data_IF_892673327097
#
_entry.id   IF_892673327097
#
_cell.length_a   1.000
_cell.length_b   1.000
_cell.length_c   1.000
_cell.angle_alpha   90.00
_cell.angle_beta   90.00
_cell.angle_gamma   90.00
#
_symmetry.space_group_name_H-M   'P 1'
#
loop_
_entity.id
_entity.type
_entity.pdbx_description
1 polymer ?
#
# COMPACT_ATOMS: atom_id res chain seq x y z
N UNK A 1 26.17 -0.03 21.48
CA UNK A 1 24.69 -0.80 21.57
C UNK A 1 24.20 -1.46 20.34
N UNK A 2 24.13 -2.63 20.13
CA UNK A 2 24.11 -3.38 18.49
C UNK A 2 22.45 -2.37 18.56
N UNK A 3 22.39 -2.20 16.99
CA UNK A 3 21.30 -1.50 16.41
C UNK A 3 20.06 -2.21 15.78
N UNK A 4 18.95 -2.10 16.76
CA UNK A 4 17.61 -2.83 16.94
C UNK A 4 17.42 -2.74 15.58
N UNK A 5 16.38 -4.17 15.23
CA UNK A 5 15.96 -4.66 13.73
C UNK A 5 14.94 -3.26 13.36
N UNK A 6 14.02 -2.57 14.54
CA UNK A 6 13.26 -1.59 14.02
C UNK A 6 14.28 -0.01 13.36
N UNK A 7 15.11 0.26 14.15
CA UNK A 7 16.51 1.14 14.00
C UNK A 7 16.83 0.99 12.55
N UNK A 8 16.98 -0.26 12.26
CA UNK A 8 17.68 -0.99 10.74
C UNK A 8 16.72 -0.36 9.99
N UNK A 9 15.23 -0.55 9.93
CA UNK A 9 14.25 -0.87 9.29
C UNK A 9 13.89 1.08 9.18
N UNK A 10 14.08 1.88 9.84
CA UNK A 10 13.81 2.92 9.95
C UNK A 10 14.98 3.46 8.95
N UNK A 11 16.23 3.78 9.69
CA UNK A 11 17.06 3.90 8.50
C UNK A 11 17.26 3.68 7.32
N UNK A 12 16.95 2.64 6.80
CA UNK A 12 16.75 2.07 5.28
C UNK A 12 15.71 2.80 4.69
N UNK A 13 14.60 3.42 5.41
CA UNK A 13 13.54 3.77 4.62
C UNK A 13 13.69 5.23 4.78
N UNK A 14 14.14 5.86 5.70
CA UNK A 14 14.78 7.24 5.65
C UNK A 14 15.99 7.52 4.41
N UNK A 15 16.83 6.39 3.97
CA UNK A 15 17.85 6.33 3.04
C UNK A 15 16.78 6.55 1.63
N UNK A 16 15.93 5.68 1.39
CA UNK A 16 15.05 5.75 0.02
C UNK A 16 14.16 7.31 -0.07
N UNK A 17 13.82 7.90 1.28
CA UNK A 17 13.16 8.88 1.64
C UNK A 17 13.74 10.65 0.79
N UNK A 18 14.93 10.39 0.59
CA UNK A 18 15.22 11.41 -0.15
C UNK A 18 14.95 12.08 -1.61
N UNK A 19 14.50 10.98 -1.83
CA UNK A 19 14.40 11.38 -3.63
C UNK A 19 12.62 11.16 -3.73
N UNK A 20 12.03 10.67 -2.68
CA UNK A 20 10.40 10.34 -2.57
C UNK A 20 9.79 11.89 -2.71
N UNK A 21 8.59 12.11 -3.60
CA UNK A 21 7.62 12.98 -3.09
C UNK A 21 7.16 13.28 -1.96
N UNK A 22 6.94 14.32 -1.51
CA UNK A 22 6.57 14.79 -0.06
C UNK A 22 4.99 13.76 0.38
N UNK A 23 4.14 13.61 -0.34
CA UNK A 23 3.05 12.99 -0.09
C UNK A 23 3.45 11.56 -0.19
N UNK A 24 4.17 10.51 -1.26
CA UNK A 24 4.85 9.61 -1.20
C UNK A 24 5.56 9.37 0.42
N UNK A 25 6.44 10.55 0.51
CA UNK A 25 7.22 10.29 1.89
C UNK A 25 6.25 9.66 3.09
N UNK A 26 5.05 10.79 3.12
CA UNK A 26 4.01 10.79 4.36
C UNK A 26 3.36 9.72 4.38
N UNK A 27 3.13 8.95 3.48
CA UNK A 27 2.63 7.71 3.33
C UNK A 27 3.02 6.78 3.84
N UNK A 28 4.08 6.34 3.16
CA UNK A 28 4.95 5.58 3.51
C UNK A 28 5.43 5.53 4.83
N UNK A 29 6.39 6.99 5.06
CA UNK A 29 6.36 6.58 7.02
C UNK A 29 4.80 6.52 7.55
N UNK A 30 3.89 6.99 7.34
CA UNK A 30 1.97 6.83 8.10
C UNK A 30 1.90 5.51 8.07
N UNK A 31 2.53 4.68 7.47
CA UNK A 31 1.88 2.87 6.94
C UNK A 31 3.68 1.88 7.48
N UNK A 32 4.48 2.70 7.91
CA UNK A 32 5.63 2.20 8.72
C UNK A 32 5.20 2.30 9.88
N UNK A 33 4.79 3.80 10.58
CA UNK A 33 3.96 3.66 11.60
C UNK A 33 3.36 3.27 12.31
N UNK A 34 2.14 2.54 11.62
CA UNK A 34 1.11 1.95 11.65
C UNK A 34 1.52 0.70 11.99
N UNK A 35 2.32 -0.28 11.02
CA UNK A 35 2.84 -1.82 10.65
C UNK A 35 3.62 -1.75 12.43
N UNK A 36 4.40 -0.76 12.44
CA UNK A 36 5.14 -1.03 13.71
C UNK A 36 4.49 -0.90 14.45
N UNK A 37 2.97 -0.33 14.76
CA UNK A 37 2.44 -0.45 15.73
C UNK A 37 1.01 -2.01 16.18
N UNK A 38 1.20 -2.64 14.75
CA UNK A 38 -0.02 -3.43 14.80
C UNK A 38 -0.78 -2.84 14.66
N UNK A 39 -1.03 -1.71 14.29
CA UNK A 39 -2.87 -1.41 14.11
C UNK A 39 -2.72 -1.49 12.36
N UNK A 40 -3.69 -2.47 11.84
CA UNK A 40 -4.28 -2.45 10.51
C UNK A 40 -3.42 -1.19 9.72
N UNK A 41 -3.04 -1.24 8.52
CA UNK A 41 -2.83 -0.17 7.61
C UNK A 41 -3.50 0.59 6.68
N UNK A 42 -4.60 1.01 6.73
CA UNK A 42 -5.76 0.97 5.85
C UNK A 42 -5.48 2.12 4.33
N UNK A 43 -5.57 1.89 3.59
CA UNK A 43 -5.33 2.73 2.13
C UNK A 43 -6.20 2.48 1.15
N UNK A 44 -6.35 3.06 -0.02
CA UNK A 44 -6.79 2.70 -1.43
C UNK A 44 -6.48 3.13 -2.65
N UNK A 45 -6.93 2.33 -3.58
CA UNK A 45 -6.90 2.76 -4.65
C UNK A 45 -7.93 3.53 -6.00
N UNK A 46 -8.25 4.33 -6.50
CA UNK A 46 -9.22 4.70 -7.80
C UNK A 46 -8.61 3.45 -8.68
N UNK A 47 -10.29 2.89 -9.35
CA UNK A 47 -10.42 2.11 -10.34
C UNK A 47 -10.38 2.58 -11.69
N UNK A 48 -9.46 2.78 -12.47
CA UNK A 48 -9.75 3.81 -14.39
C UNK A 48 -11.15 2.61 -14.53
N UNK A 49 -11.26 3.48 -15.53
CA UNK A 49 -12.31 3.25 -16.25
C UNK A 49 -12.10 1.67 -17.37
N UNK A 50 -10.58 1.59 -17.52
CA UNK A 50 -10.10 0.30 -18.28
C UNK A 50 -9.98 -0.76 -16.90
N UNK A 51 -10.56 -0.72 -15.29
CA UNK A 51 -9.95 -1.30 -14.32
C UNK A 51 -8.58 -1.71 -14.02
N UNK A 52 -7.89 -0.68 -14.35
CA UNK A 52 -6.56 -0.95 -13.69
C UNK A 52 -6.59 0.14 -12.46
N UNK A 53 -5.92 -0.68 -11.90
CA UNK A 53 -5.29 0.17 -10.00
C UNK A 53 -4.68 0.99 -10.21
N UNK A 54 -5.25 2.63 -10.16
CA UNK A 54 -4.32 4.11 -9.89
C UNK A 54 -4.04 3.89 -8.61
N UNK A 55 -3.05 4.61 -8.40
CA UNK A 55 -2.18 5.68 -7.34
C UNK A 55 -2.43 7.36 -7.61
N UNK A 56 -3.54 7.77 -6.76
CA UNK A 56 -3.19 9.84 -6.92
C UNK A 56 -2.28 9.57 -6.44
N UNK A 57 -1.41 9.24 -5.31
CA UNK A 57 -0.06 9.89 -4.09
C UNK A 57 0.78 9.80 -5.40
N UNK A 58 0.83 8.72 -6.72
CA UNK A 58 2.25 8.78 -7.37
C UNK A 58 1.91 8.88 -9.16
N UNK A 59 0.49 9.28 -8.79
CA UNK A 59 -0.34 9.50 -9.83
C UNK A 59 0.28 8.42 -11.10
N UNK A 60 0.11 7.14 -10.52
CA UNK A 60 0.15 5.95 -11.98
C UNK A 60 -0.19 4.94 -11.46
N UNK A 61 0.27 3.63 -12.40
CA UNK A 61 -1.21 2.71 -12.17
C UNK A 61 0.11 2.07 -11.48
N UNK A 62 -0.72 1.37 -10.61
CA UNK A 62 -0.23 0.60 -9.00
C UNK A 62 0.85 -0.26 -9.85
N UNK A 63 0.87 -1.25 -10.94
CA UNK A 63 1.56 -2.24 -11.70
C UNK A 63 2.95 -1.37 -12.47
N UNK A 64 2.44 -0.21 -12.02
CA UNK A 64 3.82 0.49 -12.26
C UNK A 64 5.15 1.05 -11.83
N UNK A 65 4.38 0.74 -10.63
CA UNK A 65 5.39 1.30 -9.27
C UNK A 65 5.90 -0.28 -8.97
N UNK A 66 5.83 -1.18 -9.50
CA UNK A 66 6.24 -2.15 -9.17
C UNK A 66 7.54 -2.41 -9.67
N UNK A 67 9.03 -2.10 -9.32
CA UNK A 67 10.01 -1.89 -9.85
C UNK A 67 10.61 -3.73 -10.57
N UNK A 68 10.67 -4.67 -9.43
CA UNK A 68 10.97 -5.75 -9.24
C UNK A 68 9.77 -6.61 -9.97
N UNK A 69 10.07 -7.05 -11.16
CA UNK A 69 9.53 -7.74 -12.23
C UNK A 69 9.88 -8.96 -12.64
N UNK A 70 11.38 -9.13 -12.24
CA UNK A 70 12.49 -9.82 -12.66
C UNK A 70 12.63 -11.05 -11.90
N UNK A 71 12.83 -10.77 -10.58
CA UNK A 71 13.03 -12.01 -9.42
C UNK A 71 11.92 -13.10 -9.15
N UNK A 72 11.85 -13.86 -9.09
CA UNK A 72 10.73 -14.90 -8.84
C UNK A 72 10.32 -14.37 -7.73
N UNK A 73 10.57 -13.47 -6.19
CA UNK A 73 9.42 -13.12 -5.71
C UNK A 73 8.53 -11.78 -6.41
N UNK A 74 9.47 -11.08 -7.27
CA UNK A 74 8.80 -10.01 -7.66
C UNK A 74 7.94 -10.28 -9.01
N UNK A 75 8.32 -11.26 -9.38
CA UNK A 75 6.91 -12.06 -10.64
C UNK A 75 5.94 -12.59 -10.10
N UNK A 76 6.06 -13.33 -8.67
CA UNK A 76 4.40 -14.12 -7.61
C UNK A 76 3.88 -12.30 -7.62
N UNK A 77 4.18 -11.69 -6.84
CA UNK A 77 3.50 -10.68 -6.52
C UNK A 77 3.31 -9.63 -7.43
N UNK A 78 3.74 -9.66 -8.57
CA UNK A 78 3.11 -9.21 -9.79
C UNK A 78 1.82 -9.85 -10.20
N UNK A 79 1.93 -11.23 -10.37
CA UNK A 79 1.04 -12.16 -10.79
C UNK A 79 -0.37 -11.83 -10.00
N UNK A 80 -0.21 -11.57 -8.47
CA UNK A 80 -1.03 -11.03 -7.57
C UNK A 80 -1.50 -10.39 -7.66
N UNK A 81 -1.24 -8.72 -7.95
CA UNK A 81 -1.59 -7.30 -8.45
C UNK A 81 -2.38 -7.23 -10.04
N UNK A 82 -1.68 -8.53 -10.72
CA UNK A 82 -3.08 -8.38 -11.96
C UNK A 82 -4.02 -9.16 -11.90
N UNK A 83 -4.12 -10.18 -10.76
CA UNK A 83 -5.24 -10.91 -10.56
C UNK A 83 -6.00 -10.12 -9.80
N UNK A 84 -6.19 -9.30 -8.79
CA UNK A 84 -6.49 -8.05 -8.27
C UNK A 84 -6.85 -6.90 -8.92
N UNK A 85 -6.57 -6.44 -9.91
CA UNK A 85 -6.70 -5.69 -11.31
C UNK A 85 -8.00 -6.21 -11.70
N UNK A 86 -7.65 -7.36 -12.26
CA UNK A 86 -8.84 -8.04 -13.13
C UNK A 86 -9.82 -8.53 -11.82
N UNK A 87 -9.51 -8.68 -10.99
CA UNK A 87 -10.88 -9.01 -10.37
C UNK A 87 -12.10 -7.65 -9.78
N UNK A 88 -11.19 -6.67 -9.57
CA UNK A 88 -11.91 -5.67 -9.15
C UNK A 88 -12.17 -4.92 -10.21
N UNK A 89 -11.84 -5.04 -11.71
CA UNK A 89 -12.52 -4.36 -12.86
C UNK A 89 -13.99 -5.12 -13.34
N UNK A 90 -14.20 -6.51 -13.14
CA UNK A 90 -15.28 -7.35 -13.26
C UNK A 90 -16.27 -7.47 -12.17
N UNK A 91 -15.68 -7.01 -10.80
CA UNK A 91 -16.74 -6.95 -9.96
C UNK A 91 -17.55 -6.23 -9.13
N UNK A 92 -18.81 -6.13 -8.97
CA UNK A 92 -19.24 -4.46 -8.46
C UNK A 92 -19.40 -4.56 -6.98
N UNK A 93 -19.09 -5.46 -6.43
CA UNK A 93 -18.69 -5.07 -4.57
C UNK A 93 -17.85 -6.80 -4.89
N UNK A 94 -17.16 -6.71 -3.31
CA UNK A 94 -16.92 -7.95 -2.53
C UNK A 94 -15.44 -7.81 -1.97
N UNK A 95 -14.49 -8.81 -1.57
CA UNK A 95 -13.49 -8.79 -0.48
C UNK A 95 -12.28 -10.11 -1.61
N UNK A 96 -11.01 -9.48 -1.57
CA UNK A 96 -10.38 -10.04 -2.00
C UNK A 96 -9.50 -10.27 -0.84
N UNK A 97 -8.45 -11.19 -0.97
CA UNK A 97 -7.84 -11.41 0.38
C UNK A 97 -6.12 -11.71 -0.67
N UNK A 98 -5.30 -11.27 -0.34
CA UNK A 98 -3.91 -11.64 -0.49
C UNK A 98 -3.21 -11.84 0.51
N UNK A 99 -2.16 -12.73 0.48
CA UNK A 99 -1.36 -13.18 1.80
C UNK A 99 0.03 -13.36 1.19
N UNK A 100 0.97 -12.48 1.94
CA UNK A 100 2.14 -12.74 1.61
C UNK A 100 2.62 -13.44 3.39
N UNK A 101 3.68 -14.87 2.48
CA UNK A 101 4.17 -15.37 3.73
C UNK A 101 5.45 -14.98 3.88
N UNK A 102 6.15 -15.40 5.06
CA UNK A 102 7.76 -15.02 5.10
C UNK A 102 8.28 -15.70 3.82
N UNK A 103 9.60 -14.70 3.58
CA UNK A 103 10.40 -14.97 2.62
C UNK A 103 11.64 -14.43 3.32
N UNK A 104 12.47 -15.52 4.01
CA UNK A 104 13.99 -15.44 4.01
C UNK A 104 14.49 -14.34 3.31
N UNK A 105 15.25 -13.58 4.17
CA UNK A 105 16.31 -12.25 3.77
C UNK A 105 15.48 -10.96 3.11
N UNK A 106 14.09 -11.07 2.93
CA UNK A 106 13.07 -10.16 2.18
C UNK A 106 11.83 -9.74 2.99
N UNK A 107 11.54 -10.69 3.62
CA UNK A 107 10.11 -10.51 4.48
C UNK A 107 10.17 -11.35 5.79
N UNK A 108 10.44 -10.83 6.65
CA UNK A 108 10.88 -12.03 8.03
C UNK A 108 9.67 -12.24 8.57
N UNK A 109 8.32 -11.31 7.50
CA UNK A 109 6.90 -12.03 8.11
C UNK A 109 6.00 -11.95 7.85
N UNK A 110 4.82 -12.84 8.02
CA UNK A 110 3.73 -12.70 7.35
C UNK A 110 3.00 -11.61 7.32
N UNK A 111 2.02 -11.46 6.30
CA UNK A 111 0.93 -10.20 5.95
C UNK A 111 0.06 -10.58 5.62
N UNK A 112 -1.05 -10.22 5.37
CA UNK A 112 -2.30 -10.31 4.61
C UNK A 112 -2.82 -8.97 4.19
N UNK A 113 -3.07 -8.63 2.68
CA UNK A 113 -4.30 -7.68 2.65
C UNK A 113 -4.97 -7.66 2.19
N UNK A 114 -6.20 -7.44 2.47
CA UNK A 114 -7.60 -7.62 2.57
C UNK A 114 -8.13 -6.11 1.73
N UNK A 115 -8.99 -6.44 0.71
CA UNK A 115 -9.38 -5.19 -0.61
C UNK A 115 -10.37 -5.69 -0.60
N UNK A 116 -11.24 -4.58 -0.81
CA UNK A 116 -12.84 -4.53 -0.63
C UNK A 116 -12.90 -3.04 -1.37
N UNK A 117 -14.18 -3.71 -2.65
CA UNK A 117 -14.36 -2.77 -3.62
C UNK A 117 -15.73 -2.07 -2.96
N UNK A 118 -15.22 -0.32 -2.58
CA UNK A 118 -15.89 0.62 -2.25
C UNK A 118 -16.57 1.44 -3.01
N UNK A 119 -17.64 2.55 -2.94
CA UNK A 119 -17.55 3.45 -3.75
C UNK A 119 -17.27 5.10 -3.30
N UNK A 120 -16.77 5.43 -3.62
CA UNK A 120 -16.27 7.30 -2.94
C UNK A 120 -17.17 8.04 -3.86
N UNK A 121 -17.78 8.48 -3.56
CA UNK A 121 -18.25 9.90 -4.09
C UNK A 121 -18.98 9.50 -6.10
N UNK A 122 -19.25 7.95 -5.66
CA UNK A 122 -20.08 7.55 -6.97
C UNK A 122 -18.71 6.86 -7.49
N UNK A 123 -17.32 7.03 -7.68
CA UNK A 123 -16.35 6.64 -7.98
C UNK A 123 -16.21 4.99 -7.42
N UNK A 124 -15.95 4.13 -8.32
CA UNK A 124 -15.22 2.84 -7.80
C UNK A 124 -13.79 2.87 -6.98
N UNK A 125 -13.76 1.95 -6.13
CA UNK A 125 -12.52 2.43 -5.61
C UNK A 125 -12.14 1.14 -4.53
N UNK A 126 -10.75 0.53 -4.80
CA UNK A 126 -10.49 -0.78 -3.79
C UNK A 126 -9.51 0.28 -2.54
N UNK A 127 -10.50 -0.65 -1.87
CA UNK A 127 -10.06 -0.27 0.00
C UNK A 127 -9.16 -1.34 0.64
N UNK A 128 -7.89 -1.63 0.60
CA UNK A 128 -7.18 -2.44 1.06
C UNK A 128 -6.57 -1.94 2.78
N UNK A 129 -6.56 -2.93 3.01
CA UNK A 129 -6.19 -2.96 4.81
C UNK A 129 -5.07 -3.69 5.02
N UNK A 130 -3.95 -3.44 4.71
CA UNK A 130 -2.59 -4.73 5.17
C UNK A 130 -2.21 -4.99 7.11
N UNK A 131 -2.24 -6.15 7.07
CA UNK A 131 -2.09 -6.78 8.54
C UNK A 131 -0.51 -7.46 8.62
N UNK A 132 0.25 -7.13 9.88
CA UNK A 132 1.11 -7.95 10.03
C UNK A 132 0.54 -9.45 10.64
N UNK A 133 1.10 -10.31 10.98
CA UNK A 133 0.86 -11.46 11.44
C UNK A 133 2.10 -11.86 12.08
N UNK A 134 2.73 -11.92 13.30
CA UNK A 134 3.82 -12.04 13.67
C UNK A 134 4.39 -13.30 14.09
N UNK A 135 2.99 -14.10 14.69
CA UNK A 135 3.64 -15.94 15.26
C UNK A 135 3.24 -16.18 13.51
N UNK A 136 3.23 -16.41 12.72
CA UNK A 136 2.64 -17.18 11.23
C UNK A 136 4.14 -17.26 10.69
N UNK A 137 4.49 -18.37 10.49
CA UNK A 137 5.31 -19.05 9.56
C UNK A 137 4.33 -19.23 8.45
N UNK A 138 5.54 -20.35 7.50
CA UNK A 138 5.09 -20.48 6.07
C UNK A 138 4.05 -21.27 5.99
N UNK A 139 3.84 -22.32 7.34
CA UNK A 139 2.39 -23.68 7.66
C UNK A 139 1.45 -22.90 8.17
N UNK A 140 1.86 -22.28 8.82
CA UNK A 140 0.44 -21.45 9.52
C UNK A 140 -0.09 -20.14 8.26
N UNK A 141 0.67 -19.67 6.99
CA UNK A 141 -0.12 -19.22 6.59
C UNK A 141 -0.20 -19.83 5.41
N UNK A 142 0.20 -20.89 5.18
CA UNK A 142 -0.38 -22.50 4.42
C UNK A 142 -1.91 -23.16 4.63
N UNK A 143 -2.34 -22.89 6.21
CA UNK A 143 -3.21 -23.84 6.87
C UNK A 143 -4.24 -22.12 6.71
N UNK A 144 -3.53 -21.33 6.77
CA UNK A 144 -4.67 -19.85 6.48
C UNK A 144 -5.33 -19.98 5.21
N UNK A 145 -4.37 -20.00 4.11
CA UNK A 145 -5.06 -20.21 2.64
C UNK A 145 -6.00 -21.07 2.70
N UNK A 146 -5.52 -22.25 3.24
CA UNK A 146 -6.26 -23.30 3.08
C UNK A 146 -7.77 -23.25 3.78
N UNK A 147 -7.77 -22.90 4.72
CA UNK A 147 -9.27 -22.19 5.56
C UNK A 147 -10.17 -21.60 4.78
N UNK A 148 -9.31 -20.34 4.71
CA UNK A 148 -9.94 -19.21 3.65
C UNK A 148 -10.40 -19.50 2.38
N UNK A 149 -9.54 -21.10 1.64
CA UNK A 149 -10.25 -21.36 0.70
C UNK A 149 -11.71 -22.15 0.71
N UNK A 150 -11.60 -22.76 1.72
CA UNK A 150 -13.79 -22.77 2.51
C UNK A 150 -14.37 -21.53 2.04
N UNK A 151 -14.43 -20.25 2.39
CA UNK A 151 -14.84 -19.51 2.29
C UNK A 151 -14.55 -18.88 0.91
N UNK A 152 -13.86 -18.84 -0.11
CA UNK A 152 -13.95 -18.44 -1.56
C UNK A 152 -14.40 -19.13 -2.50
N UNK A 153 -14.56 -17.72 -3.98
CA UNK A 153 -15.47 -18.15 -4.94
C UNK A 153 -14.74 -18.82 -5.49
N UNK A 154 -13.31 -18.11 -5.94
CA UNK A 154 -12.07 -19.13 -6.74
C UNK A 154 -11.55 -20.51 -6.32
N UNK A 155 -11.70 -20.74 -5.17
CA UNK A 155 -11.15 -21.93 -4.39
C UNK A 155 -9.92 -22.41 -5.30
N UNK A 156 -8.77 -21.89 -4.97
CA UNK A 156 -7.97 -22.20 -5.24
C UNK A 156 -6.75 -23.41 -4.55
N UNK A 157 -6.15 -23.82 -5.51
CA UNK A 157 -5.44 -25.19 -4.66
C UNK A 157 -4.16 -24.58 -4.09
N UNK A 158 -3.73 -24.42 -3.27
CA UNK A 158 -2.22 -24.32 -2.64
C UNK A 158 -1.43 -25.48 -2.28
N UNK A 159 -0.50 -25.48 -3.17
CA UNK A 159 0.65 -26.74 -2.32
C UNK A 159 1.86 -26.29 -1.96
N UNK A 160 2.11 -24.99 -2.28
CA UNK A 160 3.62 -24.35 -1.85
C UNK A 160 2.96 -22.72 -1.49
N UNK A 161 4.11 -21.97 -0.52
CA UNK A 161 3.78 -20.66 -0.42
C UNK A 161 4.43 -19.80 -1.93
N UNK A 162 4.51 -20.15 -2.67
CA UNK A 162 4.85 -19.17 -4.02
C UNK A 162 3.13 -18.94 -4.54
N UNK A 163 2.29 -20.17 -4.68
CA UNK A 163 1.44 -20.23 -5.02
C UNK A 163 0.75 -19.21 -4.15
N UNK A 164 0.02 -19.31 -2.94
CA UNK A 164 -0.14 -18.71 -2.04
C UNK A 164 0.13 -16.92 -2.42
N UNK A 165 1.55 -16.54 -2.74
CA UNK A 165 1.53 -15.21 -3.00
C UNK A 165 1.21 -14.90 -4.27
N UNK A 166 1.15 -15.89 -5.15
CA UNK A 166 0.87 -15.11 -6.47
C UNK A 166 -0.43 -15.08 -6.83
N UNK A 167 -1.52 -15.63 -6.04
CA UNK A 167 -2.97 -15.49 -5.88
C UNK A 167 -3.69 -14.62 -4.83
N UNK A 168 -4.96 -14.74 -5.26
CA UNK A 168 -5.70 -13.50 -4.65
C UNK A 168 -6.88 -14.80 -4.26
N UNK A 169 -7.70 -14.57 -2.90
CA UNK A 169 -8.37 -15.46 -2.33
C UNK A 169 -10.13 -14.34 -2.30
N UNK A 170 -11.00 -14.62 -3.74
CA UNK A 170 -11.99 -14.04 -3.49
C UNK A 170 -13.12 -14.59 -2.47
N UNK A 171 -13.61 -13.70 -1.39
CA UNK A 171 -14.43 -14.36 -0.23
C UNK A 171 -15.77 -14.29 -0.77
N UNK A 172 -16.84 -15.41 -0.98
CA UNK A 172 -17.96 -15.58 -0.67
C UNK A 172 -18.25 -15.01 0.51
N UNK A 173 -18.88 -14.37 1.24
CA UNK A 173 -18.68 -14.17 2.71
C UNK A 173 -20.31 -14.52 3.42
N UNK A 174 -20.98 -14.99 1.97
CA UNK A 174 -22.62 -15.79 2.51
C UNK A 174 -23.10 -14.68 3.26
N UNK A 175 -23.20 -13.74 3.34
CA UNK A 175 -23.83 -12.63 3.82
C UNK A 175 -23.34 -12.27 5.56
N UNK A 176 -22.01 -12.79 5.86
CA UNK A 176 -21.71 -12.60 6.95
C UNK A 176 -20.06 -11.26 6.46
N UNK A 177 -19.82 -10.34 7.67
CA UNK A 177 -18.92 -9.93 7.44
C UNK A 177 -17.06 -10.29 7.65
N UNK A 178 -16.61 -10.16 6.33
CA UNK A 178 -15.21 -10.81 6.15
C UNK A 178 -14.60 -10.71 7.47
N UNK A 179 -14.51 -9.44 8.62
CA UNK A 179 -13.90 -9.49 9.50
C UNK A 179 -14.34 -10.96 10.74
N UNK A 180 -15.89 -11.13 10.89
CA UNK A 180 -15.84 -12.17 11.55
C UNK A 180 -15.57 -13.54 10.85
N UNK A 181 -15.23 -13.68 9.61
CA UNK A 181 -14.15 -14.81 8.75
C UNK A 181 -12.91 -14.73 9.63
N UNK A 182 -12.31 -13.56 9.57
CA UNK A 182 -11.09 -13.69 9.33
C UNK A 182 -10.56 -13.82 11.00
N UNK A 183 -11.84 -13.09 11.94
CA UNK A 183 -11.36 -13.42 13.88
C UNK A 183 -11.41 -14.84 13.99
N UNK A 184 -11.81 -15.62 13.57
CA UNK A 184 -11.74 -16.97 14.07
C UNK A 184 -11.07 -17.92 12.87
N UNK A 185 -10.36 -16.91 12.72
CA UNK A 185 -8.55 -17.63 11.69
C UNK A 185 -7.46 -17.29 12.08
N UNK A 186 -7.48 -16.38 12.53
CA UNK A 186 -6.31 -15.05 12.85
C UNK A 186 -6.56 -14.62 14.28
N UNK A 187 -6.00 -14.98 15.53
CA UNK A 187 -5.75 -14.29 16.88
C UNK A 187 -5.22 -13.58 16.79
N UNK A 188 -5.58 -12.03 16.56
CA UNK A 188 -5.70 -10.83 16.61
C UNK A 188 -6.69 -10.27 17.29
N UNK A 189 -7.16 -10.57 18.47
CA UNK A 189 -8.61 -9.69 19.09
C UNK A 189 -8.65 -7.94 19.08
N UNK A 190 -7.31 -7.07 19.49
CA UNK A 190 -7.18 -5.93 19.07
C UNK A 190 -7.28 -5.60 17.87
N UNK A 191 -6.51 -6.02 16.91
CA UNK A 191 -6.72 -5.71 15.60
C UNK A 191 -8.27 -5.37 15.02
N UNK A 192 -9.30 -6.70 15.43
CA UNK A 192 -10.45 -7.14 14.83
C UNK A 192 -11.48 -5.55 15.44
N UNK A 193 -11.06 -5.53 16.94
CA UNK A 193 -11.98 -4.43 17.19
C UNK A 193 -11.79 -3.22 16.73
N UNK A 194 -10.46 -2.87 16.63
CA UNK A 194 -9.85 -1.74 15.59
C UNK A 194 -10.60 -1.39 14.60
N UNK A 195 -10.19 -2.25 13.72
CA UNK A 195 -10.96 -2.43 13.06
C UNK A 195 -12.82 -2.60 13.02
N UNK A 196 -13.42 -3.12 13.65
CA UNK A 196 -15.02 -2.81 13.36
C UNK A 196 -15.09 -1.38 14.24
N UNK A 197 -14.52 -0.76 15.37
CA UNK A 197 -14.20 0.33 15.93
C UNK A 197 -14.03 1.40 14.20
N UNK A 198 -13.60 1.38 13.58
CA UNK A 198 -12.70 1.94 12.47
C UNK A 198 -11.65 3.02 13.01
N UNK A 199 -11.57 2.43 14.05
CA UNK A 199 -9.98 2.97 14.56
C UNK A 199 -8.65 3.17 13.62
N UNK A 200 -8.61 1.78 13.42
CA UNK A 200 -7.60 1.62 12.29
C UNK A 200 -6.88 3.03 11.26
N UNK A 201 -8.37 3.45 10.94
CA UNK A 201 -8.79 4.66 9.96
C UNK A 201 -7.90 5.91 10.64
N UNK A 202 -8.69 5.83 11.92
CA UNK A 202 -8.38 6.95 12.64
C UNK A 202 -6.76 7.09 13.00
N UNK A 203 -6.28 6.41 13.34
CA UNK A 203 -4.64 6.09 13.30
C UNK A 203 -3.94 6.31 12.09
N UNK A 204 -4.81 5.99 11.28
CA UNK A 204 -3.79 6.39 9.69
C UNK A 204 -3.96 7.67 9.42
N UNK A 205 -4.89 8.83 9.88
CA UNK A 205 -5.12 9.69 9.43
C UNK A 205 -4.65 10.84 10.34
N UNK A 206 -4.23 9.87 12.17
CA UNK A 206 -3.10 11.18 12.71
C UNK A 206 -1.61 10.48 12.59
N UNK A 207 -1.75 9.18 11.74
CA UNK A 207 -0.03 9.22 11.40
C UNK A 207 0.32 10.19 10.38
N UNK A 208 -0.79 10.18 9.61
CA UNK A 208 -0.57 11.41 8.29
C UNK A 208 0.08 12.53 8.44
N UNK A 209 -0.87 12.99 9.18
CA UNK A 209 -0.75 14.64 10.05
C UNK A 209 0.73 14.83 10.37
N UNK A 210 1.35 13.56 11.38
CA UNK A 210 2.20 13.73 11.49
C UNK A 210 3.45 13.73 10.70
N UNK A 211 3.53 12.34 9.75
CA UNK A 211 4.38 12.55 9.04
C UNK A 211 4.41 13.46 7.95
N UNK A 212 3.32 14.35 7.56
CA UNK A 212 3.76 15.40 6.84
C UNK A 212 4.25 16.54 7.63
N UNK A 213 4.14 16.55 8.90
CA UNK A 213 5.14 17.88 9.88
C UNK A 213 6.63 17.37 9.82
N UNK A 214 6.76 15.84 9.85
CA UNK A 214 7.93 15.26 9.83
C UNK A 214 8.72 15.78 8.46
N UNK A 215 8.06 15.66 7.12
CA UNK A 215 8.29 15.76 6.07
C UNK A 215 8.91 17.67 5.78
N UNK A 216 7.76 18.16 6.40
CA UNK A 216 7.66 19.45 6.08
C UNK A 216 9.02 20.27 6.69
N UNK A 217 9.24 19.48 8.15
CA UNK A 217 10.91 20.23 8.52
C UNK A 217 12.29 19.89 8.63
N UNK A 218 12.44 18.20 7.90
CA UNK A 218 13.01 17.70 8.05
C UNK A 218 13.56 17.68 6.72
N UNK A 219 12.73 17.02 5.56
CA UNK A 219 12.64 16.70 4.41
C UNK A 219 12.36 17.72 2.79
N UNK A 220 12.50 18.89 3.26
CA UNK A 220 12.40 20.05 2.36
C UNK A 220 13.77 20.12 1.99
N UNK A 221 14.86 20.12 2.98
CA UNK A 221 16.07 20.60 2.62
C UNK A 221 16.73 19.28 3.04
N UNK A 222 17.86 18.85 1.93
CA UNK A 222 18.39 17.65 1.47
C UNK A 222 19.00 17.51 2.86
N UNK A 223 20.03 18.72 3.36
CA UNK A 223 20.89 18.93 4.04
C UNK A 223 20.38 18.59 5.54
N UNK A 224 19.00 18.66 6.10
CA UNK A 224 18.27 18.23 7.46
C UNK A 224 18.17 16.74 7.03
N UNK A 225 17.62 15.85 6.01
CA UNK A 225 17.24 14.65 5.82
C UNK A 225 18.21 13.85 6.66
N UNK A 226 19.47 13.93 6.80
CA UNK A 226 20.60 12.96 7.19
C UNK A 226 20.92 13.74 9.03
N UNK A 227 19.99 14.70 9.45
CA UNK A 227 20.46 14.99 10.73
C UNK A 227 19.54 13.82 12.06
N UNK A 228 20.54 14.06 13.00
CA UNK A 228 20.27 13.04 14.21
C UNK A 228 18.53 13.49 14.46
N UNK A 229 17.94 14.84 14.50
CA UNK A 229 16.71 15.33 14.75
C UNK A 229 15.52 14.55 13.91
N UNK A 230 16.03 14.39 12.45
CA UNK A 230 14.97 13.91 11.40
C UNK A 230 14.66 12.49 11.87
N UNK A 231 16.43 11.43 12.13
CA UNK A 231 15.94 9.82 12.65
C UNK A 231 15.56 9.91 13.75
N UNK A 232 15.26 11.32 14.73
CA UNK A 232 14.85 10.77 16.26
C UNK A 232 13.08 10.89 16.04
N UNK A 233 13.02 12.21 15.21
CA UNK A 233 11.40 12.56 14.60
C UNK A 233 11.19 11.22 13.56
N UNK A 234 11.29 10.72 13.50
CA UNK A 234 10.70 9.31 12.68
C UNK A 234 10.83 8.19 13.44
N UNK A 235 12.03 8.11 14.16
CA UNK A 235 11.63 7.11 15.42
C UNK A 235 10.66 7.23 16.29
N UNK A 236 10.43 8.64 16.86
CA UNK A 236 9.40 8.60 17.87
C UNK A 236 8.07 8.30 17.18
N UNK A 237 7.80 8.42 15.96
CA UNK A 237 6.77 7.96 15.20
C UNK A 237 6.36 6.35 15.13
N UNK A 238 7.49 5.92 15.25
CA UNK A 238 7.29 4.11 14.95
C UNK A 238 7.11 3.48 16.59
N UNK A 239 6.72 2.26 16.64
CA UNK A 239 5.89 1.76 17.35
C UNK A 239 7.10 0.72 17.92
N UNK A 240 6.97 0.11 19.04
CA UNK A 240 8.15 -1.51 19.29
C UNK A 240 8.41 -2.09 18.20
N UNK A 241 7.73 -2.71 17.60
CA UNK A 241 7.96 -3.84 17.13
C UNK A 241 9.20 -3.46 15.18
N UNK A 242 9.16 -4.26 14.67
CA UNK A 242 9.86 -4.31 13.54
C UNK A 242 8.71 -4.47 12.65
N UNK A 243 8.92 -3.76 11.71
CA UNK A 243 8.20 -4.10 10.02
C UNK A 243 8.70 -5.17 9.06
N UNK A 244 7.00 -5.72 8.58
CA UNK A 244 7.29 -7.28 7.75
C UNK A 244 8.13 -6.62 6.29
N UNK A 245 8.15 -5.75 5.87
CA UNK A 245 8.92 -5.85 4.68
C UNK A 245 9.87 -4.62 4.41
N UNK A 246 11.08 -4.41 5.18
CA UNK A 246 12.10 -3.38 5.12
C UNK A 246 12.25 -3.00 3.83
N UNK A 247 12.98 -2.01 2.83
CA UNK A 247 13.40 -1.60 2.10
C UNK A 247 14.35 -2.69 1.68
N UNK A 248 15.32 -3.29 0.65
CA UNK A 248 15.91 -4.42 0.50
C UNK A 248 17.17 -3.36 0.04
N UNK A 249 18.92 -3.29 1.03
CA UNK A 249 19.47 -2.96 1.16
C UNK A 249 20.45 -3.25 -0.55
N UNK A 250 20.36 -2.78 -1.30
CA UNK A 250 21.05 -3.05 -2.57
C UNK A 250 20.30 -3.81 -3.64
N UNK A 251 19.18 -3.72 -3.67
CA UNK A 251 18.30 -4.33 -4.73
C UNK A 251 17.48 -3.29 -5.63
N UNK A 252 17.97 -3.67 -7.50
CA UNK A 252 17.21 -2.91 -8.44
C UNK A 252 15.57 -2.76 -8.43
N UNK A 253 15.14 -2.34 -7.05
CA UNK A 253 13.55 -2.13 -7.23
C UNK A 253 12.76 -2.43 -6.23
N UNK A 254 11.46 -2.07 -5.71
CA UNK A 254 10.59 -2.33 -5.04
C UNK A 254 9.63 -3.76 -5.54
N UNK A 255 9.30 -4.40 -4.76
CA UNK A 255 8.45 -5.74 -5.25
C UNK A 255 7.33 -4.85 -5.14
N UNK A 256 5.92 -5.59 -5.64
CA UNK A 256 4.36 -5.46 -5.33
C UNK A 256 3.86 -4.94 -3.52
N UNK A 257 4.09 -5.84 -2.73
CA UNK A 257 3.95 -6.04 -1.57
C UNK A 257 4.88 -4.97 -1.00
N UNK A 258 5.67 -4.26 -1.39
CA UNK A 258 6.42 -3.42 -0.83
C UNK A 258 5.76 -1.95 -1.16
N UNK A 259 5.42 -1.99 -2.48
CA UNK A 259 5.12 -0.60 -3.28
C UNK A 259 3.30 -0.61 -3.17
N UNK A 260 2.69 -1.61 -2.87
CA UNK A 260 1.31 -1.02 -2.53
C UNK A 260 0.98 0.10 -1.55
N UNK A 261 2.00 -0.47 -0.53
CA UNK A 261 1.16 0.77 1.02
C UNK A 261 1.49 2.41 0.59
N UNK A 262 2.87 2.45 0.01
CA UNK A 262 3.20 3.64 -0.23
C UNK A 262 2.47 4.02 -1.15
N UNK A 263 2.35 3.37 -1.94
CA UNK A 263 1.30 4.23 -3.45
C UNK A 263 -0.06 4.73 -3.29
N UNK A 264 -0.67 4.87 -2.16
CA UNK A 264 -2.03 4.56 -1.98
C UNK A 264 -2.68 6.14 -1.85
N UNK A 265 -4.15 5.71 -1.78
CA UNK A 265 -4.90 7.37 -1.35
C UNK A 265 -4.58 7.22 0.34
N UNK A 266 -4.72 8.99 0.50
CA UNK A 266 -4.83 9.37 1.86
C UNK A 266 -6.19 9.31 2.71
N UNK A 267 -6.64 8.27 3.44
CA UNK A 267 -8.14 8.16 4.54
C UNK A 267 -8.30 9.43 4.76
N UNK A 268 -9.12 9.89 4.76
CA UNK A 268 -9.52 11.46 5.46
C UNK A 268 -9.18 12.98 4.29
N UNK A 269 -8.35 12.54 3.17
CA UNK A 269 -8.54 13.97 2.31
C UNK A 269 -9.69 14.13 1.60
N UNK A 270 -10.75 14.15 2.46
CA UNK A 270 -12.10 14.77 1.85
C UNK A 270 -12.46 16.24 1.93
N UNK A 271 -10.88 16.97 2.26
CA UNK A 271 -10.88 18.36 2.78
C UNK A 271 -9.68 18.79 2.34
N UNK A 272 -9.35 19.69 1.14
CA UNK A 272 -7.70 20.82 1.25
C UNK A 272 -6.99 20.26 -0.09
N UNK A 273 -7.10 18.95 -0.39
CA UNK A 273 -6.09 19.28 -1.74
C UNK A 273 -7.31 18.46 -2.85
N UNK A 274 -8.58 18.52 -2.68
CA UNK A 274 -9.41 18.04 -3.38
C UNK A 274 -9.99 19.38 -4.08
N UNK A 275 -9.11 20.39 -4.44
CA UNK A 275 -9.89 21.24 -5.55
C UNK A 275 -10.24 19.90 -6.51
N UNK A 276 -11.92 19.75 -6.64
CA UNK A 276 -11.98 18.32 -7.61
C UNK A 276 -11.60 18.56 -9.02
N UNK A 277 -11.63 16.65 -8.50
CA UNK A 277 -11.65 15.82 -10.17
C UNK A 277 -12.36 14.39 -9.31
N UNK A 278 -13.25 14.61 -9.32
CA UNK A 278 -14.17 13.24 -9.97
C UNK A 278 -14.11 12.91 -10.89
N UNK A 279 -12.82 11.92 -10.83
CA UNK A 279 -11.99 11.52 -12.19
C UNK A 279 -11.62 12.18 -13.56
N UNK A 280 -12.20 12.97 -13.26
CA UNK A 280 -12.64 13.82 -14.55
C UNK A 280 -12.18 15.04 -15.23
N UNK A 281 -11.07 15.66 -14.75
CA UNK A 281 -10.56 17.14 -15.95
C UNK A 281 -9.52 16.52 -16.91
N UNK A 282 -10.18 16.82 -18.06
CA UNK A 282 -9.24 16.61 -19.83
C UNK A 282 -8.37 17.59 -19.05
N UNK A 283 -8.24 18.08 -18.23
CA UNK A 283 -7.19 19.88 -17.68
C UNK A 283 -6.27 19.57 -16.49
N UNK A 284 -4.94 19.17 -16.98
CA UNK A 284 -3.78 19.29 -15.33
C UNK A 284 -2.86 20.38 -15.57
N UNK A 285 -3.45 20.80 -14.38
CA UNK A 285 -1.69 22.00 -14.08
C UNK A 285 -0.39 21.57 -14.65
N UNK A 286 0.59 22.42 -14.96
CA UNK A 286 2.14 21.37 -15.06
C UNK A 286 3.03 22.08 -13.57
N UNK A 287 3.22 21.01 -13.13
CA UNK A 287 4.45 21.79 -11.91
C UNK A 287 5.17 22.48 -11.93
N UNK A 288 6.03 22.48 -13.58
CA UNK A 288 6.74 23.69 -13.93
C UNK A 288 6.75 24.77 -14.81
N UNK A 289 5.85 24.73 -15.13
CA UNK A 289 4.81 25.80 -15.75
C UNK A 289 3.51 26.91 -15.58
N UNK A 290 2.97 26.02 -14.29
CA UNK A 290 1.93 26.72 -14.44
C UNK A 290 0.26 26.42 -14.83
N UNK A 291 0.92 26.06 -16.51
CA UNK A 291 -0.50 26.01 -17.44
C UNK A 291 -0.61 24.58 -17.14
N UNK A 292 -2.44 24.83 -17.64
CA UNK A 292 -3.32 23.69 -17.70
C UNK A 292 -2.78 23.24 -18.99
N UNK A 293 -3.25 21.79 -18.75
CA UNK A 293 -2.28 20.71 -20.37
C UNK A 293 -3.71 19.95 -20.61
N UNK A 294 -4.30 19.42 -21.23
CA UNK A 294 -5.44 18.87 -21.94
C UNK A 294 -5.18 17.29 -21.96
N UNK A 295 -5.49 16.16 -21.53
CA UNK A 295 -5.82 14.60 -21.20
C UNK A 295 -6.05 14.21 -22.71
N UNK A 296 -5.25 13.79 -23.34
CA UNK A 296 -6.15 12.89 -24.67
C UNK A 296 -7.06 11.70 -24.48
N UNK A 297 -8.17 11.81 -24.70
CA UNK A 297 -9.38 10.83 -24.45
C UNK A 297 -9.11 9.60 -24.57
N UNK A 298 -7.74 8.97 -24.95
CA UNK A 298 -7.50 7.45 -24.77
C UNK A 298 -5.87 6.86 -24.48
N UNK A 299 -5.38 8.05 -23.57
CA UNK A 299 -4.08 7.75 -23.40
C UNK A 299 -3.48 9.10 -22.42
N UNK A 300 -2.24 9.10 -21.95
CA UNK A 300 -1.31 10.33 -20.80
C UNK A 300 -0.83 10.51 -21.63
N UNK A 301 -0.74 11.99 -21.75
CA UNK A 301 0.19 12.69 -22.08
C UNK A 301 1.85 13.17 -21.62
N UNK A 302 2.49 12.39 -22.02
CA UNK A 302 3.99 11.99 -21.91
C UNK A 302 4.68 13.22 -20.99
N UNK A 303 4.66 14.61 -21.78
CA UNK A 303 4.87 15.66 -21.43
C UNK A 303 4.07 16.90 -21.27
N UNK A 304 4.35 17.98 -21.12
CA UNK A 304 3.72 19.01 -21.07
C UNK A 304 3.80 19.66 -22.27
N UNK A 305 2.18 20.44 -22.74
CA UNK A 305 2.12 20.91 -23.92
C UNK A 305 2.77 22.37 -23.93
N UNK A 306 2.84 22.81 -23.04
CA UNK A 306 3.80 24.13 -23.06
C UNK A 306 4.76 24.19 -22.76
N UNK A 307 5.90 23.83 -21.81
CA UNK A 307 6.95 23.60 -21.94
C UNK A 307 8.18 22.41 -21.87
N UNK A 308 7.29 21.34 -22.15
CA UNK A 308 8.20 19.73 -22.67
C UNK A 308 8.41 19.44 -21.40
N UNK A 309 8.81 19.30 -20.26
CA UNK A 309 8.55 18.95 -18.66
C UNK A 309 8.02 17.81 -19.24
N UNK A 310 8.82 16.39 -19.18
CA UNK A 310 8.02 15.16 -19.07
C UNK A 310 7.22 15.20 -17.85
N UNK A 311 6.24 14.83 -17.55
CA UNK A 311 5.73 14.43 -16.29
C UNK A 311 5.92 13.02 -15.98
N UNK A 312 6.92 12.87 -14.59
CA UNK A 312 7.76 12.03 -13.84
C UNK A 312 7.01 11.14 -15.08
N UNK A 313 8.43 10.37 -14.85
CA UNK A 313 8.13 8.31 -15.20
C UNK A 313 7.67 8.00 -13.72
N UNK A 314 6.69 7.43 -13.79
CA UNK A 314 6.47 5.84 -12.78
C UNK A 314 7.94 5.58 -12.08
#
# INVERSE_FOLDING_TARGET
MPISERERTAIANINGWRNTAPVQFAEELASLSLETKRIADPYSYSITSDGELFSPTDHCLVKNTVDDKTSHLGKLEYEAVVALEEWAAKSKEGVGIWISSPYPGVYNKAAIVISEIEYQNGSKTLFNRKIVLDSFDEEKCMKLAWNLTGFSRNKPIFRNSDEIRAEILILDSQGKPWVDILEKLIDAPKVWTMIRNGEDKQYKKEALRQATMVQKQFFTDPRLSYSDEARMAVMQMLGSESGSCPPRSGSRGRTAFQTVAGSSLTIGSSGSFAESDEDGSLEFECHKCHKTNDRPRNGRRPSCKWCGVKFGGC
#
